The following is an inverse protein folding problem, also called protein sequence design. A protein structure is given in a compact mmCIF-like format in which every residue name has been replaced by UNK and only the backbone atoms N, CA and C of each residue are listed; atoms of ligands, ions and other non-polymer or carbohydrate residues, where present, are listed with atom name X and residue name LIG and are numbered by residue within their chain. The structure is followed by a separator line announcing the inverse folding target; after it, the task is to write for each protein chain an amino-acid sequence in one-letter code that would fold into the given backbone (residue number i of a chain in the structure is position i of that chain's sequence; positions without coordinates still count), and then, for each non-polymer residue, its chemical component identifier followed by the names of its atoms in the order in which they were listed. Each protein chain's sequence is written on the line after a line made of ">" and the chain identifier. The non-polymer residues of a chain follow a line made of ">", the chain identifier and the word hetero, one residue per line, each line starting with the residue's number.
data_IF_973926163100
#
_entry.id   IF_973926163100
#
_cell.length_a   1.000
_cell.length_b   1.000
_cell.length_c   1.000
_cell.angle_alpha   90.00
_cell.angle_beta   90.00
_cell.angle_gamma   90.00
#
_symmetry.space_group_name_H-M   'P 1'
#
loop_
_entity.id
_entity.type
_entity.pdbx_description
1 polymer ?
#
# COMPACT_ATOMS: atom_id res chain seq x y z
N UNK A 1 6.85 -10.47 -0.01
CA UNK A 1 8.60 -11.24 -0.62
C UNK A 1 9.32 -11.42 0.10
N UNK A 2 10.12 -12.24 -0.24
CA UNK A 2 11.79 -12.03 0.64
C UNK A 2 12.64 -11.88 -0.40
N UNK A 3 14.36 -10.99 -0.03
CA UNK A 3 14.89 -11.15 -0.86
C UNK A 3 15.37 -12.40 -1.63
N UNK A 4 15.14 -13.53 -0.92
CA UNK A 4 14.92 -15.06 -1.62
C UNK A 4 14.07 -15.36 -2.94
N UNK A 5 12.98 -15.26 -2.22
CA UNK A 5 11.81 -15.29 -2.95
C UNK A 5 10.63 -14.57 -3.64
N UNK A 6 10.03 -14.75 -4.43
CA UNK A 6 8.88 -13.82 -4.60
C UNK A 6 8.00 -15.55 -4.45
N UNK A 7 6.54 -15.28 -4.17
CA UNK A 7 5.33 -15.90 -3.82
C UNK A 7 4.10 -15.27 -4.49
N UNK A 8 3.44 -15.74 -5.65
CA UNK A 8 1.84 -15.24 -5.53
C UNK A 8 0.96 -16.48 -5.11
N UNK A 9 -0.14 -16.47 -4.27
CA UNK A 9 -1.39 -17.89 -4.92
C UNK A 9 -2.62 -17.16 -4.97
N UNK A 10 -2.82 -17.80 -5.59
CA UNK A 10 -4.53 -17.16 -6.25
C UNK A 10 -5.33 -18.62 -5.76
N UNK A 11 -6.69 -18.55 -5.54
CA UNK A 11 -7.52 -19.12 -5.27
C UNK A 11 -8.94 -19.00 -5.49
N UNK A 12 -9.63 -19.53 -6.17
CA UNK A 12 -10.52 -19.40 -6.75
C UNK A 12 -11.52 -20.80 -6.97
N UNK A 13 -12.78 -21.17 -7.83
CA UNK A 13 -13.63 -21.80 -8.23
C UNK A 13 -12.54 -22.25 -10.11
N UNK A 14 -12.13 -22.98 -10.22
CA UNK A 14 -11.98 -23.67 -10.97
C UNK A 14 -12.89 -23.42 -12.51
N UNK A 15 -14.03 -24.05 -12.47
CA UNK A 15 -15.11 -24.09 -13.54
C UNK A 15 -15.61 -22.71 -13.90
N UNK A 16 -16.13 -21.86 -12.60
CA UNK A 16 -16.51 -20.81 -12.65
C UNK A 16 -15.97 -19.38 -11.85
N UNK A 17 -16.84 -18.39 -12.22
CA UNK A 17 -16.93 -17.07 -10.95
C UNK A 17 -17.60 -16.96 -9.92
N UNK A 18 -17.70 -18.20 -8.70
CA UNK A 18 -18.53 -17.95 -7.70
C UNK A 18 -17.77 -17.58 -6.94
N UNK A 19 -18.84 -17.22 -6.10
CA UNK A 19 -18.27 -15.92 -4.54
C UNK A 19 -17.83 -17.62 -3.66
N UNK A 20 -16.65 -16.97 -3.32
CA UNK A 20 -16.07 -17.97 -2.47
C UNK A 20 -16.26 -17.83 -0.96
N UNK A 21 -17.48 -18.14 -0.40
CA UNK A 21 -18.34 -18.39 0.59
C UNK A 21 -18.93 -19.95 1.05
N UNK A 22 -18.52 -19.95 2.67
CA UNK A 22 -19.03 -21.16 2.71
C UNK A 22 -18.12 -22.22 2.27
N UNK A 23 -17.04 -21.86 1.86
CA UNK A 23 -16.30 -23.22 1.06
C UNK A 23 -15.91 -24.09 2.86
N UNK A 24 -16.37 -25.66 2.54
CA UNK A 24 -16.46 -26.18 3.32
C UNK A 24 -14.73 -26.80 3.00
N UNK A 25 -14.21 -27.36 3.97
CA UNK A 25 -12.73 -27.76 4.29
C UNK A 25 -12.57 -28.57 5.25
N UNK A 26 -12.12 -30.19 5.14
CA UNK A 26 -12.59 -30.73 6.03
C UNK A 26 -11.21 -30.56 7.26
N UNK A 27 -9.93 -30.16 7.20
CA UNK A 27 -9.13 -29.74 8.18
C UNK A 27 -9.63 -28.32 8.74
N UNK A 28 -9.95 -27.29 8.22
CA UNK A 28 -10.55 -26.28 8.77
C UNK A 28 -11.52 -25.20 9.05
N UNK A 29 -12.38 -26.33 8.84
CA UNK A 29 -14.08 -25.92 8.77
C UNK A 29 -14.47 -25.03 7.69
N UNK A 30 -16.02 -24.70 7.82
CA UNK A 30 -16.20 -24.36 6.99
C UNK A 30 -16.14 -22.32 6.41
N UNK A 31 -15.92 -21.77 5.89
CA UNK A 31 -15.95 -20.31 6.29
C UNK A 31 -15.58 -19.56 4.56
N UNK A 32 -15.89 -18.17 4.81
CA UNK A 32 -15.27 -17.64 3.11
C UNK A 32 -14.19 -16.82 3.21
N UNK A 33 -13.94 -17.12 1.71
CA UNK A 33 -12.22 -16.70 1.73
C UNK A 33 -12.09 -15.40 1.06
N UNK A 34 -11.02 -15.14 2.18
CA UNK A 34 -10.36 -13.93 1.19
C UNK A 34 -9.02 -13.78 1.41
N UNK A 35 -7.66 -12.85 0.96
CA UNK A 35 -6.65 -13.10 0.56
C UNK A 35 -5.70 -13.62 1.75
N UNK A 36 -6.49 -12.77 3.51
CA UNK A 36 -5.81 -12.96 4.19
C UNK A 36 -5.85 -14.49 5.24
N UNK A 37 -6.93 -15.40 4.15
CA UNK A 37 -7.80 -16.63 5.05
C UNK A 37 -6.47 -17.51 4.60
N UNK A 38 -6.79 -18.97 3.62
CA UNK A 38 -6.17 -19.34 3.03
C UNK A 38 -5.11 -19.51 1.82
N UNK A 39 -5.14 -18.25 0.89
CA UNK A 39 -4.25 -18.30 0.51
C UNK A 39 -3.04 -17.46 1.04
N UNK A 40 -3.23 -16.91 2.41
CA UNK A 40 -1.82 -16.57 2.93
C UNK A 40 -2.00 -18.01 3.87
N UNK A 41 -2.26 -19.00 3.99
CA UNK A 41 -2.17 -19.73 5.00
C UNK A 41 -1.31 -20.73 4.19
N UNK A 42 -1.79 -20.86 2.37
CA UNK A 42 -0.90 -21.79 1.52
C UNK A 42 0.15 -21.14 1.27
N UNK A 43 0.53 -20.29 1.01
CA UNK A 43 2.10 -19.04 0.77
C UNK A 43 2.79 -18.70 2.07
N UNK A 44 2.12 -19.27 3.22
CA UNK A 44 2.90 -19.44 4.62
C UNK A 44 3.52 -20.45 4.94
N UNK A 45 2.81 -21.94 4.82
CA UNK A 45 3.28 -22.99 5.02
C UNK A 45 4.80 -22.80 3.77
N UNK A 46 4.47 -23.45 2.20
CA UNK A 46 5.37 -22.84 1.49
C UNK A 46 6.64 -22.22 1.97
N UNK A 47 6.40 -21.00 2.08
CA UNK A 47 7.77 -19.70 2.67
C UNK A 47 8.07 -20.10 3.53
N UNK A 48 7.41 -21.01 4.85
CA UNK A 48 8.16 -21.37 5.92
C UNK A 48 9.11 -22.74 5.62
N UNK A 49 8.95 -23.90 4.82
CA UNK A 49 9.34 -24.66 4.57
C UNK A 49 10.94 -24.12 3.45
N UNK A 50 10.59 -23.68 2.84
CA UNK A 50 12.06 -23.15 1.68
C UNK A 50 12.66 -22.24 2.47
N UNK A 51 11.97 -21.21 3.60
CA UNK A 51 13.08 -20.53 4.40
C UNK A 51 14.03 -21.27 5.55
N UNK A 52 13.71 -22.66 5.43
CA UNK A 52 14.09 -23.46 7.34
C UNK A 52 15.64 -23.43 7.09
N UNK A 53 16.51 -23.25 6.24
CA UNK A 53 17.93 -22.93 6.30
C UNK A 53 18.39 -21.71 5.52
N UNK A 54 17.51 -20.88 4.99
CA UNK A 54 18.23 -20.06 4.76
C UNK A 54 18.62 -18.94 5.44
N UNK A 55 19.76 -18.10 5.29
CA UNK A 55 20.25 -16.66 6.29
C UNK A 55 19.23 -16.08 5.82
N UNK A 56 18.24 -15.24 7.44
CA UNK A 56 17.19 -13.71 6.98
C UNK A 56 18.49 -12.97 6.49
N UNK A 57 18.07 -12.37 5.56
CA UNK A 57 17.83 -11.17 5.44
C UNK A 57 17.03 -10.00 4.88
N UNK A 58 17.29 -8.72 5.68
CA UNK A 58 16.40 -8.03 5.68
C UNK A 58 16.62 -7.07 4.10
N UNK A 59 15.48 -6.17 4.28
CA UNK A 59 15.23 -5.37 3.42
C UNK A 59 16.00 -4.04 3.48
N UNK A 60 16.54 -4.04 1.80
CA UNK A 60 17.59 -2.34 1.82
C UNK A 60 16.43 -1.56 2.35
N UNK A 61 16.88 -0.45 2.85
CA UNK A 61 15.87 1.07 3.59
C UNK A 61 15.55 1.86 2.74
N UNK A 62 14.33 2.34 2.54
CA UNK A 62 13.94 2.98 1.37
C UNK A 62 15.00 4.16 1.08
N UNK A 63 15.04 4.35 0.00
CA UNK A 63 15.68 5.86 -0.58
C UNK A 63 15.52 6.75 0.00
N UNK A 64 15.82 8.29 0.02
CA UNK A 64 15.34 9.44 0.36
C UNK A 64 14.10 9.99 -0.62
N UNK A 65 12.90 9.68 -0.47
CA UNK A 65 11.64 10.59 -0.79
C UNK A 65 11.89 11.13 -0.84
N UNK A 66 11.20 11.99 -2.30
CA UNK A 66 11.07 13.72 -3.02
C UNK A 66 10.35 14.07 -1.52
N UNK A 67 10.45 15.74 -1.13
CA UNK A 67 9.61 16.15 -0.12
C UNK A 67 8.86 16.35 -0.77
N UNK A 68 6.91 16.28 0.11
CA UNK A 68 5.79 16.52 -0.98
C UNK A 68 6.23 17.96 -1.54
N UNK A 69 5.47 18.42 -2.39
CA UNK A 69 5.20 19.81 -3.09
C UNK A 69 3.58 20.03 -2.58
N UNK A 70 3.74 20.95 -2.02
CA UNK A 70 1.79 21.80 -2.07
C UNK A 70 1.87 21.85 -2.90
N UNK A 71 0.35 21.45 -3.45
CA UNK A 71 -0.43 21.29 -4.67
C UNK A 71 -1.24 22.81 -4.03
N UNK A 72 -0.98 23.93 -4.93
CA UNK A 72 -2.40 25.14 -4.45
C UNK A 72 -3.31 24.77 -5.24
N UNK A 73 -4.43 24.86 -5.07
CA UNK A 73 -5.80 24.74 -5.70
C UNK A 73 -6.00 26.25 -6.45
N UNK A 74 -6.78 26.65 -7.72
CA UNK A 74 -6.67 27.38 -8.63
C UNK A 74 -7.13 29.11 -7.65
N UNK A 75 -7.46 28.75 -6.49
CA UNK A 75 -8.51 29.55 -5.29
C UNK A 75 -7.11 29.93 -4.92
N UNK A 76 -6.47 29.40 -4.56
CA UNK A 76 -5.26 29.27 -3.68
C UNK A 76 -4.14 30.41 -4.07
N UNK A 77 -3.91 29.78 -5.70
CA UNK A 77 -2.58 30.28 -6.61
C UNK A 77 -3.54 31.91 -6.72
N UNK A 78 -5.11 32.33 -7.16
CA UNK A 78 -5.32 33.46 -7.31
C UNK A 78 -5.02 33.93 -6.23
N UNK A 79 -5.36 34.09 -5.02
CA UNK A 79 -5.39 34.61 -3.42
C UNK A 79 -4.09 35.09 -3.63
N UNK A 80 -2.77 33.93 -4.11
CA UNK A 80 -1.35 34.24 -3.91
C UNK A 80 -1.17 35.29 -4.95
N UNK A 81 -1.52 35.56 -6.04
CA UNK A 81 -1.19 36.55 -6.91
C UNK A 81 -1.67 37.80 -7.05
N UNK A 82 -2.95 37.42 -6.31
CA UNK A 82 -3.43 38.64 -5.89
C UNK A 82 -3.16 39.86 -4.56
N UNK A 83 -2.74 38.33 -3.75
CA UNK A 83 -1.72 39.21 -2.67
C UNK A 83 -0.39 39.66 -2.85
N UNK A 84 0.34 39.17 -3.96
CA UNK A 84 1.73 39.89 -4.33
C UNK A 84 1.17 40.91 -5.14
N UNK A 85 0.25 41.08 -5.97
CA UNK A 85 -0.22 42.32 -6.96
C UNK A 85 -0.79 43.83 -6.31
N UNK A 86 -1.24 43.27 -5.11
CA UNK A 86 -1.80 44.62 -3.82
C UNK A 86 -0.07 45.62 -3.52
N UNK A 87 -0.47 46.79 -3.99
CA UNK A 87 0.50 47.92 -3.26
C UNK A 87 0.98 47.83 -2.07
N UNK A 88 0.99 46.74 -0.89
CA UNK A 88 1.56 46.70 -0.22
C UNK A 88 2.07 44.83 0.12
N UNK A 89 1.93 44.29 -0.75
CA UNK A 89 2.30 42.73 -0.89
C UNK A 89 3.54 42.53 -2.01
N UNK A 90 4.49 41.35 -1.24
CA UNK A 90 5.56 41.09 -1.59
C UNK A 90 6.01 39.28 -1.99
N UNK A 91 6.39 38.93 -2.27
CA UNK A 91 6.67 37.31 -1.86
C UNK A 91 7.33 36.91 -0.50
N UNK A 92 7.49 37.61 0.44
CA UNK A 92 7.53 37.50 1.75
C UNK A 92 6.61 38.01 2.66
N UNK A 93 5.20 38.72 2.24
CA UNK A 93 3.97 39.12 2.54
C UNK A 93 3.15 37.84 2.87
N UNK A 94 3.21 36.68 2.40
CA UNK A 94 2.61 35.23 2.32
C UNK A 94 3.19 34.86 3.82
N UNK A 95 1.56 34.96 4.52
CA UNK A 95 1.70 34.60 6.06
C UNK A 95 1.18 32.19 5.88
N UNK A 96 2.42 31.81 6.14
CA UNK A 96 1.72 29.98 5.92
C UNK A 96 0.34 29.82 7.43
N UNK A 97 -0.81 30.26 7.05
CA UNK A 97 -1.84 29.96 7.82
C UNK A 97 -1.80 29.06 8.45
N UNK A 98 -1.71 27.82 7.65
CA UNK A 98 -1.87 26.29 7.92
C UNK A 98 -1.08 25.78 9.48
N UNK A 99 -0.06 26.53 10.17
CA UNK A 99 0.01 25.21 11.22
C UNK A 99 -1.36 25.73 12.43
#
# INVERSE_FOLDING_TARGET
>A
YTPHLSTAVWMGNPDEQVEMRGVNRPEIGVGSVTGGSLPARIWGAFNLEYHEDLPVVGFDAPGPTRSGRRLRTDSEEKKYIELINSPCGDRGSELDTDE
#
